data_IF_038863554165
#
_entry.id   IF_038863554165
#
_cell.length_a   1.000
_cell.length_b   1.000
_cell.length_c   1.000
_cell.angle_alpha   90.00
_cell.angle_beta   90.00
_cell.angle_gamma   90.00
#
_symmetry.space_group_name_H-M   'P 1'
#
loop_
_entity.id
_entity.type
_entity.pdbx_description
1 polymer ?
#
# COMPACT_ATOMS: atom_id res chain seq x y z
N UNK A 1 7.70 -19.70 0.82
CA UNK A 1 6.52 -18.76 1.39
C UNK A 1 6.31 -17.55 1.58
N UNK A 2 6.09 -16.92 0.88
CA UNK A 2 5.87 -15.34 1.01
C UNK A 2 4.64 -14.35 1.48
N UNK A 3 4.80 -14.36 2.80
CA UNK A 3 3.72 -13.95 3.32
C UNK A 3 3.73 -12.69 3.44
N UNK A 4 2.50 -12.88 3.11
CA UNK A 4 1.47 -11.29 2.88
C UNK A 4 1.25 -10.78 4.06
N UNK A 5 1.52 -9.28 3.59
CA UNK A 5 1.72 -8.54 5.22
C UNK A 5 0.51 -8.07 5.12
N UNK A 6 -0.33 -7.33 5.70
CA UNK A 6 -1.58 -6.32 5.51
C UNK A 6 -1.36 -5.28 6.72
N UNK A 7 -1.44 -3.76 6.19
CA UNK A 7 -2.35 -2.86 7.10
C UNK A 7 -3.50 -2.56 7.59
N UNK A 8 -3.50 -2.73 8.85
CA UNK A 8 -5.32 -2.76 8.85
C UNK A 8 -5.47 -1.08 9.89
N UNK A 9 -6.35 -0.21 9.64
CA UNK A 9 -7.31 0.57 10.10
C UNK A 9 -8.12 0.87 10.23
N UNK A 10 -8.78 1.97 10.24
CA UNK A 10 -10.33 2.38 10.07
C UNK A 10 -10.62 1.99 8.80
N UNK A 11 -10.35 2.19 7.66
CA UNK A 11 -10.29 2.27 6.26
C UNK A 11 -10.35 0.61 6.16
N UNK A 12 -10.07 -0.33 6.59
CA UNK A 12 -10.11 -1.73 6.24
C UNK A 12 -8.62 -2.13 5.82
N UNK A 13 -8.30 -3.11 5.60
CA UNK A 13 -6.87 -3.73 5.44
C UNK A 13 -6.15 -3.89 4.14
N UNK A 14 -4.76 -2.85 3.92
CA UNK A 14 -4.61 -2.47 2.28
C UNK A 14 -3.43 -3.49 2.65
N UNK A 15 -2.99 -3.71 1.36
CA UNK A 15 -1.64 -4.25 0.94
C UNK A 15 -1.02 -3.81 -0.10
N UNK A 16 0.94 -3.84 0.53
CA UNK A 16 1.26 -2.61 -0.69
C UNK A 16 1.79 -3.61 -1.92
N UNK A 17 1.61 -2.77 -3.34
CA UNK A 17 1.74 -3.25 -4.24
C UNK A 17 3.02 -3.51 -4.47
N UNK A 18 3.34 -4.42 -5.19
CA UNK A 18 4.58 -5.04 -5.83
C UNK A 18 4.78 -3.80 -7.50
N UNK A 19 5.64 -3.26 -6.86
CA UNK A 19 5.80 -2.10 -7.91
C UNK A 19 6.25 -2.43 -9.54
N UNK A 20 6.98 -3.43 -9.21
CA UNK A 20 7.92 -4.10 -10.41
C UNK A 20 6.91 -4.73 -11.66
N UNK A 21 5.72 -4.99 -10.74
CA UNK A 21 4.43 -5.52 -11.48
C UNK A 21 3.35 -4.53 -11.95
N UNK A 22 3.37 -3.39 -11.50
CA UNK A 22 2.57 -2.82 -11.41
C UNK A 22 2.80 -1.61 -12.64
N UNK A 23 3.84 -0.90 -12.53
CA UNK A 23 4.26 -0.14 -13.33
C UNK A 23 4.29 -0.37 -14.50
N UNK A 24 3.80 -1.94 -15.10
CA UNK A 24 3.57 -2.51 -16.53
C UNK A 24 2.14 -2.63 -16.52
N UNK A 25 0.99 -2.62 -15.80
CA UNK A 25 0.15 -2.32 -16.16
C UNK A 25 -0.43 -0.62 -16.49
N UNK A 26 -0.30 0.20 -15.92
CA UNK A 26 -0.07 1.73 -16.41
C UNK A 26 0.78 2.58 -17.12
N UNK A 27 1.12 3.35 -17.73
CA UNK A 27 1.64 4.46 -18.35
C UNK A 27 2.45 5.06 -17.35
N UNK A 28 3.37 5.84 -17.96
CA UNK A 28 4.52 6.49 -17.60
C UNK A 28 3.33 8.17 -16.61
N UNK A 29 2.52 8.51 -17.38
CA UNK A 29 1.73 9.53 -17.96
C UNK A 29 0.72 9.19 -16.43
N UNK A 30 0.34 8.39 -16.62
CA UNK A 30 -0.72 7.48 -15.12
C UNK A 30 -0.05 7.38 -14.10
N UNK A 31 1.16 7.23 -14.34
CA UNK A 31 2.14 6.90 -12.98
C UNK A 31 2.08 7.91 -12.31
N UNK A 32 2.31 9.25 -13.20
CA UNK A 32 2.76 10.73 -12.66
C UNK A 32 1.31 10.79 -12.19
N UNK A 33 0.31 11.15 -13.14
CA UNK A 33 -0.93 11.27 -12.53
C UNK A 33 -1.72 10.95 -10.82
N UNK A 34 -1.25 9.55 -11.10
CA UNK A 34 -1.69 8.36 -9.80
C UNK A 34 -1.05 9.51 -8.63
N UNK A 35 0.17 9.98 -8.57
CA UNK A 35 0.89 10.40 -7.25
C UNK A 35 0.37 11.72 -7.51
N UNK A 36 0.28 12.72 -8.27
CA UNK A 36 -0.11 14.10 -8.70
C UNK A 36 -1.42 13.90 -7.70
N UNK A 37 -2.13 13.40 -7.69
CA UNK A 37 -3.78 13.45 -7.28
C UNK A 37 -3.46 12.89 -5.79
N UNK A 38 -2.69 12.04 -5.73
CA UNK A 38 -2.65 11.48 -4.20
C UNK A 38 -3.73 10.92 -3.67
N UNK A 39 -4.86 10.10 -4.74
CA UNK A 39 -5.95 9.11 -4.36
C UNK A 39 -5.59 7.73 -4.16
N UNK A 40 -4.57 7.38 -3.51
CA UNK A 40 -4.51 6.20 -2.98
C UNK A 40 -5.13 5.18 -1.72
N UNK A 41 -4.72 4.12 -1.28
CA UNK A 41 -5.22 3.72 0.10
C UNK A 41 -3.76 3.90 1.03
N UNK A 42 -4.00 4.03 2.25
CA UNK A 42 -3.45 4.02 3.54
C UNK A 42 -2.70 2.52 3.59
N UNK A 43 -1.94 2.59 4.26
CA UNK A 43 -0.34 3.66 4.82
C UNK A 43 0.27 4.57 3.59
N UNK A 44 0.35 4.30 2.73
CA UNK A 44 1.36 5.14 1.89
C UNK A 44 1.43 6.22 1.71
N UNK A 45 2.15 7.57 1.93
CA UNK A 45 2.48 8.27 2.03
C UNK A 45 2.16 9.58 1.06
N UNK A 46 1.05 9.55 0.37
CA UNK A 46 0.34 9.83 -0.98
C UNK A 46 0.52 11.59 -1.13
N UNK A 47 0.64 12.08 0.40
CA UNK A 47 1.15 13.84 0.46
C UNK A 47 2.20 13.99 -0.09
N UNK A 48 3.12 13.12 0.78
CA UNK A 48 4.61 13.33 0.24
C UNK A 48 5.25 13.59 -1.35
N UNK A 49 4.41 13.07 -2.17
CA UNK A 49 4.95 12.28 -3.41
C UNK A 49 4.20 13.51 -4.17
N UNK A 50 3.07 14.00 -3.65
CA UNK A 50 2.27 15.38 -4.60
C UNK A 50 3.23 16.10 -4.80
N UNK A 51 3.83 16.31 -3.83
CA UNK A 51 5.51 17.42 -3.91
C UNK A 51 6.49 17.24 -4.85
N UNK A 52 6.67 16.12 -5.03
CA UNK A 52 7.68 15.77 -5.76
C UNK A 52 7.69 15.98 -7.17
N UNK A 53 8.64 16.42 -8.20
CA UNK A 53 8.86 17.23 -9.86
C UNK A 53 8.05 15.91 -10.18
N UNK A 54 7.61 16.40 -11.92
CA UNK A 54 6.95 15.37 -12.46
C UNK A 54 8.24 14.79 -13.42
N UNK A 55 9.57 15.07 -13.32
CA UNK A 55 10.83 14.23 -13.23
C UNK A 55 11.31 13.52 -12.44
N UNK A 56 10.88 14.05 -11.24
CA UNK A 56 11.36 12.93 -10.23
C UNK A 56 10.41 11.47 -10.74
N UNK A 57 9.20 12.10 -10.74
CA UNK A 57 8.19 10.83 -10.80
C UNK A 57 8.51 9.84 -12.11
N UNK A 58 8.96 10.37 -12.84
CA UNK A 58 9.22 9.89 -14.02
C UNK A 58 10.21 9.17 -13.96
N UNK A 59 11.73 9.28 -13.33
CA UNK A 59 12.39 9.01 -12.96
C UNK A 59 12.62 7.79 -12.23
N UNK A 60 11.71 7.73 -11.42
CA UNK A 60 11.22 6.24 -10.30
C UNK A 60 10.76 5.81 -11.19
N UNK A 61 9.70 6.01 -12.29
CA UNK A 61 8.70 4.89 -13.15
C UNK A 61 10.15 4.35 -13.92
N UNK A 62 10.75 5.04 -14.73
CA UNK A 62 11.69 4.35 -15.31
C UNK A 62 12.66 3.01 -14.73
N UNK A 63 13.46 3.89 -13.55
CA UNK A 63 14.30 3.39 -12.75
C UNK A 63 13.42 1.86 -12.62
N UNK A 64 12.38 1.92 -11.88
CA UNK A 64 11.25 0.68 -11.42
C UNK A 64 10.83 -0.18 -12.79
N UNK A 65 10.99 0.05 -13.91
CA UNK A 65 10.70 -0.06 -15.38
C UNK A 65 11.86 -0.97 -15.55
N UNK A 66 12.95 -0.56 -15.55
CA UNK A 66 14.65 -1.26 -15.78
C UNK A 66 14.81 -2.22 -15.19
N UNK A 67 14.20 -2.70 -14.06
CA UNK A 67 14.34 -3.66 -13.03
C UNK A 67 13.55 -5.23 -14.21
N UNK A 68 12.79 -4.72 -14.39
CA UNK A 68 11.60 -5.55 -15.34
C UNK A 68 10.63 -6.01 -14.20
N UNK A 69 10.16 -7.02 -14.28
CA UNK A 69 8.62 -7.72 -13.37
C UNK A 69 9.33 -8.82 -12.60
N UNK A 70 9.19 -8.70 -11.59
CA UNK A 70 9.31 -10.04 -10.41
C UNK A 70 8.86 -10.46 -9.52
N UNK A 71 8.49 -11.18 -9.13
CA UNK A 71 7.89 -11.22 -7.49
C UNK A 71 6.19 -11.38 -7.81
N UNK A 72 5.71 -12.12 -6.80
CA UNK A 72 3.98 -11.98 -6.83
C UNK A 72 3.62 -10.97 -7.36
N UNK A 73 2.02 -10.90 -7.87
CA UNK A 73 1.31 -10.01 -8.32
C UNK A 73 0.55 -9.46 -7.45
N UNK A 74 0.96 -9.35 -6.21
CA UNK A 74 0.19 -8.77 -5.04
C UNK A 74 -0.06 -7.46 -5.56
N UNK A 75 -1.71 -6.66 -5.89
CA UNK A 75 -1.71 -5.94 -6.30
C UNK A 75 -2.93 -5.68 -5.23
N UNK A 76 -2.70 -4.29 -4.55
CA UNK A 76 -3.51 -3.60 -3.69
C UNK A 76 -5.05 -3.76 -3.74
N UNK A 77 -5.61 -3.47 -5.19
CA UNK A 77 -6.48 -3.20 -5.48
C UNK A 77 -7.43 -4.96 -5.26
N UNK A 78 -6.94 -6.12 -5.35
CA UNK A 78 -6.99 -7.43 -5.44
C UNK A 78 -7.04 -8.46 -4.07
N UNK A 79 -6.41 -7.40 -2.79
CA UNK A 79 -5.67 -8.19 -2.07
C UNK A 79 -6.84 -6.92 -0.70
N UNK A 80 -7.42 -5.69 -1.00
CA UNK A 80 -7.93 -5.07 -0.28
C UNK A 80 -8.95 -6.12 0.67
N UNK A 81 -9.11 -5.39 1.83
CA UNK A 81 -10.02 -6.38 2.75
C UNK A 81 -10.80 -5.26 3.60
N UNK A 82 -11.90 -4.74 3.41
CA UNK A 82 -13.27 -3.79 3.76
C UNK A 82 -13.21 -3.82 5.36
N UNK A 83 -13.53 -2.89 5.68
CA UNK A 83 -13.08 -2.41 7.41
C UNK A 83 -13.85 -3.38 8.34
N UNK A 84 -14.93 -3.92 7.68
CA UNK A 84 -16.01 -5.03 8.28
C UNK A 84 -15.95 -6.09 7.85
N UNK A 85 -14.41 -6.38 7.41
CA UNK A 85 -14.21 -7.82 7.30
C UNK A 85 -12.38 -8.26 7.88
N UNK A 86 -12.41 -9.30 8.51
CA UNK A 86 -11.10 -9.87 9.32
C UNK A 86 -9.88 -10.48 8.14
N UNK A 87 -8.83 -9.95 7.91
CA UNK A 87 -8.15 -10.11 7.06
C UNK A 87 -7.71 -11.77 7.65
N UNK A 88 -7.48 -12.70 6.52
CA UNK A 88 -6.86 -14.06 6.70
C UNK A 88 -5.54 -14.26 7.01
N UNK A 89 -4.87 -12.73 6.56
CA UNK A 89 -3.30 -12.60 6.71
C UNK A 89 -3.29 -11.35 8.11
N UNK A 90 -1.00 -12.06 8.67
CA UNK A 90 -0.65 -11.35 9.53
C UNK A 90 -1.36 -9.78 9.16
N UNK A 91 -1.09 -9.10 10.15
CA UNK A 91 -1.03 -7.19 9.73
C UNK A 91 -1.39 -6.54 11.01
N UNK A 92 -0.58 -5.40 10.37
CA UNK A 92 -0.29 -3.96 11.90
C UNK A 92 -1.49 -3.51 11.93
N UNK A 93 -1.47 -2.89 13.19
CA UNK A 93 -3.01 -2.31 13.56
C UNK A 93 -2.66 -1.05 13.62
N UNK A 94 -3.15 0.06 12.70
CA UNK A 94 -2.94 1.26 12.30
C UNK A 94 -4.27 2.02 13.02
N UNK A 95 -4.63 1.88 14.45
CA UNK A 95 -5.57 2.33 15.40
C UNK A 95 -5.12 2.65 15.95
N UNK A 96 -6.19 3.84 16.86
CA UNK A 96 -5.58 4.06 18.44
C UNK A 96 -5.98 2.58 19.01
N UNK A 97 -5.06 2.37 19.96
CA UNK A 97 -5.22 1.17 20.46
C UNK A 97 -5.68 2.05 22.22
N UNK A 98 -7.13 1.76 22.58
CA UNK A 98 -7.92 1.76 23.44
C UNK A 98 -7.18 1.62 24.47
N UNK A 99 -6.40 2.73 25.88
CA UNK A 99 -5.91 1.98 26.89
C UNK A 99 -6.87 1.53 27.35
N UNK A 100 -7.30 0.43 27.69
CA UNK A 100 -8.15 -0.89 28.67
C UNK A 100 -7.21 -0.99 30.11
N UNK A 101 -7.57 -0.13 31.03
CA UNK A 101 -7.32 -0.09 32.82
C UNK A 101 -7.29 -2.02 32.91
N UNK A 102 -8.15 -2.43 31.95
CA UNK A 102 -8.50 -4.13 32.41
C UNK A 102 -7.47 -5.45 31.51
N UNK A 103 -5.96 -4.96 30.95
CA UNK A 103 -6.12 -5.38 30.48
C UNK A 103 -4.74 -6.30 30.86
N UNK A 104 -4.56 -6.77 32.72
CA UNK A 104 -3.91 -7.54 32.92
C UNK A 104 -4.54 -9.22 33.65
N UNK A 105 -5.36 -9.17 33.27
CA UNK A 105 -5.99 -10.59 33.86
C UNK A 105 -6.54 -10.98 32.88
N UNK A 106 -5.65 -11.94 32.29
CA UNK A 106 -5.86 -13.65 31.44
C UNK A 106 -4.26 -14.25 31.35
N UNK A 107 -3.86 -14.72 32.90
CA UNK A 107 -3.46 -15.96 32.93
C UNK A 107 -4.18 -17.14 33.34
#
# INVERSE_FOLDING_TARGET
MEIKFGYRGPWGTTYASNLRIFVNTISEDEWVNMFKTGKGRPPMPWHNYYKMSGKDLRAMYRFIKSLGPKGDPILSKTWYVPPNQEPKTPYILLAPIEKNENAFFIL
#
